data_IF_689640744792
#
_entry.id   IF_689640744792
#
_cell.length_a   1.000
_cell.length_b   1.000
_cell.length_c   1.000
_cell.angle_alpha   90.00
_cell.angle_beta   90.00
_cell.angle_gamma   90.00
#
_symmetry.space_group_name_H-M   'P 1'
#
loop_
_entity.id
_entity.type
_entity.pdbx_description
1 polymer ?
#
# COMPACT_ATOMS: atom_id res chain seq x y z
N UNK A 1 -21.75 -0.89 14.20
CA UNK A 1 -20.56 -0.88 13.17
C UNK A 1 -21.37 -2.43 12.62
N UNK A 2 -21.07 -1.95 11.18
CA UNK A 2 -21.22 -2.74 10.21
C UNK A 2 -19.74 -3.03 9.42
N UNK A 3 -19.89 -3.91 10.26
CA UNK A 3 -17.80 -4.54 9.73
C UNK A 3 -17.77 -5.67 8.48
N UNK A 4 -17.02 -5.42 7.43
CA UNK A 4 -16.77 -6.12 6.45
C UNK A 4 -15.70 -7.23 6.61
N UNK A 5 -16.50 -8.74 7.12
CA UNK A 5 -15.33 -9.96 6.42
C UNK A 5 -14.33 -9.75 5.30
N UNK A 6 -12.86 -9.81 6.00
CA UNK A 6 -11.77 -9.20 5.08
C UNK A 6 -11.19 -10.80 4.05
N UNK A 7 -12.17 -12.06 4.77
CA UNK A 7 -11.82 -13.02 3.72
C UNK A 7 -12.74 -13.33 2.31
N UNK A 8 -14.17 -13.08 2.87
CA UNK A 8 -14.98 -13.00 1.82
C UNK A 8 -15.96 -11.87 1.45
N UNK A 9 -15.75 -10.91 1.77
CA UNK A 9 -16.12 -9.50 1.91
C UNK A 9 -17.65 -9.43 2.35
N UNK A 10 -18.12 -10.34 2.69
CA UNK A 10 -19.49 -10.59 3.40
C UNK A 10 -19.99 -9.00 4.66
N UNK A 11 -20.70 -8.57 4.63
CA UNK A 11 -20.96 -7.60 6.09
C UNK A 11 -21.52 -8.40 7.14
N UNK A 12 -20.88 -8.41 8.41
CA UNK A 12 -21.19 -8.97 9.63
C UNK A 12 -22.00 -8.04 10.20
N UNK A 13 -23.16 -8.29 11.01
CA UNK A 13 -23.81 -7.49 11.48
C UNK A 13 -23.62 -8.10 13.31
N UNK A 14 -23.41 -7.53 14.04
CA UNK A 14 -23.65 -7.99 15.62
C UNK A 14 -23.03 -8.88 16.11
N UNK A 15 -21.33 -9.01 16.52
CA UNK A 15 -20.90 -9.92 17.50
C UNK A 15 -21.59 -11.32 16.51
N UNK A 16 -21.66 -11.49 15.22
CA UNK A 16 -22.11 -12.62 14.52
C UNK A 16 -21.11 -13.45 13.82
N UNK A 17 -20.76 -14.82 13.54
CA UNK A 17 -19.53 -15.76 13.34
C UNK A 17 -19.85 -15.46 11.54
N UNK A 18 -19.12 -14.85 10.52
CA UNK A 18 -19.38 -14.83 8.90
C UNK A 18 -19.83 -16.53 8.52
N UNK A 19 -21.10 -16.82 8.16
CA UNK A 19 -21.21 -17.30 7.37
C UNK A 19 -21.19 -18.51 6.50
N UNK A 20 -20.33 -17.28 5.60
CA UNK A 20 -19.66 -18.29 4.42
C UNK A 20 -17.88 -18.62 4.54
N UNK A 21 -17.35 -17.99 5.88
CA UNK A 21 -15.67 -18.46 5.93
C UNK A 21 -15.58 -19.14 7.90
N UNK A 22 -17.03 -18.26 8.77
CA UNK A 22 -16.55 -18.61 10.20
C UNK A 22 -15.49 -17.99 10.83
N UNK A 23 -15.64 -16.84 10.14
CA UNK A 23 -14.58 -15.70 10.95
C UNK A 23 -15.26 -14.64 11.76
N UNK A 24 -15.08 -15.02 13.46
CA UNK A 24 -15.71 -13.91 13.80
C UNK A 24 -15.40 -11.75 14.40
N UNK A 25 -16.24 -11.31 14.11
CA UNK A 25 -15.99 -10.12 14.48
C UNK A 25 -14.67 -10.10 15.35
N UNK A 26 -14.78 -10.53 16.31
CA UNK A 26 -13.27 -10.18 17.35
C UNK A 26 -12.07 -10.91 16.15
N UNK A 27 -12.31 -11.45 15.92
CA UNK A 27 -11.53 -11.88 14.97
C UNK A 27 -10.65 -11.06 13.96
N UNK A 28 -11.55 -10.19 13.31
CA UNK A 28 -11.49 -9.04 12.76
C UNK A 28 -11.06 -7.95 13.45
N UNK A 29 -11.45 -7.50 14.46
CA UNK A 29 -11.12 -6.30 15.36
C UNK A 29 -9.96 -6.66 15.94
N UNK A 30 -9.51 -7.87 16.54
CA UNK A 30 -7.91 -8.42 16.76
C UNK A 30 -7.05 -8.40 15.60
N UNK A 31 -7.48 -8.27 14.59
CA UNK A 31 -6.27 -9.04 13.54
C UNK A 31 -5.08 -7.87 13.62
N UNK A 32 -4.19 -8.38 13.58
CA UNK A 32 -2.99 -7.44 13.20
C UNK A 32 -2.16 -7.01 12.01
N UNK A 33 -1.48 -6.33 11.59
CA UNK A 33 -0.42 -5.51 10.63
C UNK A 33 1.06 -6.14 11.01
N UNK A 34 1.68 -6.02 12.02
CA UNK A 34 2.98 -6.29 12.56
C UNK A 34 3.23 -7.98 11.98
N UNK A 35 2.00 -8.69 11.73
CA UNK A 35 2.20 -10.07 11.71
C UNK A 35 2.20 -10.51 10.39
N UNK A 36 2.02 -9.14 9.39
CA UNK A 36 2.14 -9.59 7.59
C UNK A 36 3.25 -9.61 7.40
N UNK A 37 4.19 -9.26 8.17
CA UNK A 37 5.94 -9.32 7.85
C UNK A 37 6.21 -10.87 7.75
N UNK A 38 6.04 -11.09 9.06
CA UNK A 38 6.46 -12.65 9.66
C UNK A 38 5.74 -13.89 8.51
N UNK A 39 4.59 -13.64 8.20
CA UNK A 39 3.74 -14.18 7.52
C UNK A 39 4.07 -14.18 6.02
N UNK A 40 4.22 -13.45 5.83
CA UNK A 40 5.31 -13.17 3.90
C UNK A 40 6.52 -14.02 3.93
N UNK A 41 7.25 -13.71 5.40
CA UNK A 41 8.69 -14.47 4.97
C UNK A 41 8.28 -16.22 5.50
N UNK A 42 7.72 -16.92 6.03
CA UNK A 42 7.07 -17.99 6.22
C UNK A 42 6.72 -18.45 5.00
N UNK A 43 6.38 -18.06 3.58
CA UNK A 43 5.17 -18.03 2.73
C UNK A 43 4.02 -18.34 2.70
N UNK A 44 3.26 -17.97 4.03
CA UNK A 44 2.03 -18.15 4.54
C UNK A 44 1.11 -16.72 4.16
N UNK A 45 1.21 -16.36 2.61
CA UNK A 45 0.43 -15.71 2.33
C UNK A 45 -0.90 -15.48 2.09
N UNK A 46 -1.43 -16.72 2.47
CA UNK A 46 -2.65 -17.03 1.57
C UNK A 46 -3.61 -16.26 3.40
N UNK A 47 -3.20 -16.57 4.31
CA UNK A 47 -3.72 -16.14 5.21
C UNK A 47 -3.54 -14.78 5.16
N UNK A 48 -2.81 -13.55 4.63
CA UNK A 48 -3.40 -12.01 4.45
C UNK A 48 -3.95 -11.22 3.62
N UNK A 49 -5.44 -11.10 4.57
CA UNK A 49 -6.30 -10.44 4.03
C UNK A 49 -6.31 -8.66 3.91
N UNK A 50 -6.95 -8.27 3.36
CA UNK A 50 -7.19 -6.64 3.06
C UNK A 50 -8.57 -6.33 3.53
N UNK A 51 -8.14 -5.00 4.41
CA UNK A 51 -9.42 -4.81 5.78
C UNK A 51 -8.91 -3.26 5.50
N UNK A 52 -10.61 -2.32 5.09
CA UNK A 52 -10.51 -1.09 5.85
C UNK A 52 -10.63 -0.85 7.33
N UNK A 53 -10.79 -1.81 8.18
CA UNK A 53 -10.90 -1.76 9.65
C UNK A 53 -9.22 -1.36 9.47
N UNK A 54 -8.45 0.04 10.42
CA UNK A 54 -7.05 -0.26 10.84
C UNK A 54 -6.86 -1.14 12.14
N UNK A 55 -6.26 -2.11 12.19
CA UNK A 55 -6.08 -2.50 13.32
C UNK A 55 -5.03 -1.70 14.23
N UNK A 56 -5.27 -2.24 15.80
CA UNK A 56 -4.82 -1.57 16.97
C UNK A 56 -3.37 -0.94 16.93
N UNK A 57 -2.45 -2.02 16.35
CA UNK A 57 -0.95 -1.73 15.90
C UNK A 57 -0.84 -0.59 15.14
N UNK A 58 -1.67 -0.15 14.29
CA UNK A 58 -1.76 0.66 12.98
C UNK A 58 -2.06 2.34 14.10
N UNK A 59 -1.38 3.33 13.86
CA UNK A 59 -1.64 4.46 14.24
C UNK A 59 -2.20 5.14 13.54
N UNK A 60 -3.83 5.44 13.29
CA UNK A 60 -4.83 6.13 12.18
C UNK A 60 -4.47 7.38 12.09
N UNK A 61 -3.32 8.51 13.12
CA UNK A 61 -3.13 9.75 12.64
C UNK A 61 -1.60 9.44 11.40
N UNK A 62 -1.08 8.42 11.67
CA UNK A 62 0.42 8.29 11.20
C UNK A 62 -0.06 8.08 9.65
N UNK A 63 -1.08 7.27 9.52
CA UNK A 63 -1.24 6.94 8.67
C UNK A 63 -1.73 8.12 7.44
N UNK A 64 -2.94 8.68 7.69
CA UNK A 64 -3.23 10.25 7.09
C UNK A 64 -2.03 10.59 7.10
N UNK A 65 -1.16 10.98 8.29
CA UNK A 65 0.26 12.06 7.80
C UNK A 65 1.14 11.51 6.90
N UNK A 66 1.54 9.88 7.43
CA UNK A 66 2.43 9.82 6.05
C UNK A 66 2.02 9.45 4.70
N UNK A 67 0.51 9.56 4.56
CA UNK A 67 0.11 9.37 2.93
C UNK A 67 0.03 10.68 2.41
N UNK A 68 -0.56 12.10 2.90
CA UNK A 68 -0.46 13.33 2.64
C UNK A 68 0.92 13.29 2.20
N UNK A 69 1.97 13.38 3.30
CA UNK A 69 3.03 14.09 2.90
C UNK A 69 4.17 13.33 2.30
N UNK A 70 4.06 11.75 2.45
CA UNK A 70 5.32 10.95 2.14
C UNK A 70 4.62 9.71 0.85
N UNK A 71 3.31 9.87 0.96
CA UNK A 71 2.69 8.78 -0.14
C UNK A 71 3.26 8.74 -1.10
N UNK A 72 3.38 9.72 -1.93
CA UNK A 72 4.41 9.91 -3.32
C UNK A 72 5.58 9.04 -3.49
N UNK A 73 6.65 9.26 -2.10
CA UNK A 73 7.82 8.66 -1.90
C UNK A 73 7.47 6.91 -1.19
N UNK A 74 6.00 6.62 -1.05
CA UNK A 74 5.53 5.43 -0.97
C UNK A 74 5.87 4.94 0.90
N UNK A 75 6.36 5.90 1.58
CA UNK A 75 6.67 5.50 3.12
C UNK A 75 5.52 5.05 3.74
N UNK A 76 4.11 5.88 3.37
CA UNK A 76 2.88 5.15 4.18
C UNK A 76 2.67 3.55 3.87
N UNK A 77 3.04 3.33 2.60
CA UNK A 77 3.20 1.82 2.00
C UNK A 77 3.99 0.48 2.96
N UNK A 78 5.11 1.55 3.11
CA UNK A 78 5.70 0.62 3.94
C UNK A 78 5.40 0.77 5.48
N UNK A 79 4.80 1.43 6.26
CA UNK A 79 4.08 1.78 7.39
C UNK A 79 3.27 0.56 7.53
N UNK A 80 2.17 0.91 6.13
CA UNK A 80 1.17 -0.71 6.55
C UNK A 80 1.62 -2.08 5.46
N UNK A 81 2.63 -2.08 5.67
CA UNK A 81 3.52 -2.88 5.19
C UNK A 81 2.69 -3.84 3.97
N UNK A 82 3.04 -2.90 2.45
CA UNK A 82 2.67 -3.11 1.52
C UNK A 82 3.78 -2.84 0.37
N UNK A 83 4.86 -4.18 0.25
CA UNK A 83 6.06 -3.98 -0.29
C UNK A 83 5.73 -3.74 -1.92
N UNK A 84 4.32 -3.80 -2.70
CA UNK A 84 4.86 -3.80 -3.59
C UNK A 84 4.25 -2.37 -4.72
N UNK A 85 3.69 -2.12 -3.51
CA UNK A 85 2.96 -0.31 -3.74
C UNK A 85 4.43 0.60 -2.91
N UNK A 86 5.07 0.04 -2.47
CA UNK A 86 5.96 0.55 -1.70
C UNK A 86 7.20 0.70 -2.65
N UNK A 87 7.46 -0.04 -3.11
CA UNK A 87 8.63 -0.63 -4.20
C UNK A 87 8.45 0.39 -5.61
N UNK A 88 6.80 0.26 -5.88
CA UNK A 88 6.80 1.01 -6.82
C UNK A 88 7.26 2.61 -6.69
N UNK A 89 6.44 2.64 -5.77
CA UNK A 89 6.60 4.39 -5.13
C UNK A 89 7.93 5.39 -5.26
N UNK A 90 8.36 4.54 -4.52
CA UNK A 90 9.59 4.71 -4.18
C UNK A 90 10.70 4.73 -5.45
N UNK A 91 11.06 3.36 -6.03
CA UNK A 91 11.40 3.50 -6.96
C UNK A 91 11.38 4.31 -8.14
N UNK A 92 10.03 4.60 -8.81
CA UNK A 92 9.37 5.94 -10.02
C UNK A 92 9.99 7.06 -8.96
N UNK A 93 10.40 7.84 -7.66
CA UNK A 93 10.35 8.44 -7.21
C UNK A 93 11.99 9.02 -7.02
N UNK A 94 12.26 7.76 -6.54
CA UNK A 94 13.92 8.06 -6.65
C UNK A 94 14.73 7.95 -9.04
N UNK A 95 13.51 7.04 -9.03
CA UNK A 95 14.20 7.05 -10.97
C UNK A 95 14.18 8.74 -11.25
N UNK A 96 13.05 9.10 -10.47
CA UNK A 96 12.86 10.57 -11.52
C UNK A 96 13.81 11.22 -11.04
N UNK A 97 13.92 11.40 -9.78
CA UNK A 97 15.14 12.83 -9.05
C UNK A 97 16.27 12.11 -9.93
N UNK A 98 16.82 11.12 -9.64
CA UNK A 98 18.15 10.92 -10.52
C UNK A 98 18.15 11.06 -12.49
N UNK A 99 16.74 10.69 -13.22
CA UNK A 99 17.04 11.08 -14.17
C UNK A 99 16.99 12.49 -14.68
N UNK A 100 16.05 13.04 -13.45
CA UNK A 100 16.05 14.69 -14.01
C UNK A 100 17.21 15.52 -13.94
N UNK A 101 18.37 15.08 -12.24
CA UNK A 101 19.26 15.41 -12.39
C UNK A 101 20.31 15.06 -13.48
N UNK A 102 20.34 13.69 -13.85
CA UNK A 102 21.35 13.53 -15.21
C UNK A 102 20.64 14.45 -16.04
N UNK A 103 19.84 14.43 -16.77
CA UNK A 103 19.39 15.72 -17.71
C UNK A 103 20.09 16.86 -17.50
N UNK A 104 20.09 17.48 -16.51
CA UNK A 104 20.96 18.65 -15.92
C UNK A 104 22.23 18.96 -16.32
N UNK A 105 22.97 17.89 -15.78
CA UNK A 105 24.30 17.44 -16.13
C UNK A 105 24.97 16.61 -16.84
N UNK A 106 24.23 16.13 -17.71
CA UNK A 106 24.98 15.37 -18.73
C UNK A 106 24.36 15.91 -20.06
N UNK A 107 25.58 16.33 -21.27
CA UNK A 107 25.15 16.85 -22.10
C UNK A 107 26.04 15.27 -23.04
N UNK A 108 24.45 14.94 -24.30
CA UNK A 108 25.35 13.91 -24.90
C UNK A 108 25.60 14.14 -26.51
N UNK A 109 26.75 14.19 -26.73
CA UNK A 109 27.72 14.35 -28.24
C UNK A 109 27.33 13.44 -29.28
N UNK A 110 26.36 12.44 -29.15
CA UNK A 110 25.78 11.55 -30.04
C UNK A 110 24.35 11.68 -30.08
N UNK A 111 23.47 12.01 -31.14
CA UNK A 111 22.05 12.16 -31.29
C UNK A 111 21.25 10.50 -30.70
N UNK A 112 21.79 10.00 -31.18
CA UNK A 112 21.67 8.28 -31.10
C UNK A 112 21.55 7.67 -29.61
N UNK A 113 22.52 8.20 -28.75
CA UNK A 113 22.66 8.28 -26.69
C UNK A 113 21.67 9.34 -26.32
N UNK A 114 21.41 10.52 -26.94
CA UNK A 114 20.31 11.29 -26.58
C UNK A 114 18.83 10.62 -26.91
N UNK A 115 18.64 10.40 -28.11
CA UNK A 115 17.54 9.18 -28.44
C UNK A 115 16.86 8.28 -27.08
N UNK A 116 18.37 7.64 -27.19
CA UNK A 116 17.71 6.32 -25.76
C UNK A 116 17.59 7.36 -25.02
N UNK A 117 17.78 8.35 -23.99
CA UNK A 117 17.71 9.12 -23.02
C UNK A 117 16.69 9.68 -22.60
N UNK A 118 16.05 10.21 -24.12
CA UNK A 118 14.70 10.89 -23.94
C UNK A 118 13.30 9.75 -23.75
N UNK A 119 13.91 8.51 -24.18
CA UNK A 119 12.91 7.56 -24.30
C UNK A 119 12.59 6.97 -22.89
N UNK A 120 13.90 7.21 -21.69
CA UNK A 120 14.28 6.64 -20.81
C UNK A 120 13.02 7.28 -19.52
N UNK A 121 14.16 8.61 -20.15
CA UNK A 121 12.96 10.13 -19.49
C UNK A 121 11.70 10.06 -19.31
N UNK A 122 11.30 9.93 -20.77
CA UNK A 122 9.52 9.85 -20.63
C UNK A 122 9.68 8.77 -19.87
N UNK A 123 9.50 7.48 -20.21
CA UNK A 123 8.77 6.52 -19.27
C UNK A 123 9.15 6.63 -18.21
N UNK A 124 9.93 7.00 -17.22
CA UNK A 124 10.21 7.31 -15.75
C UNK A 124 9.36 8.69 -15.57
N UNK A 125 9.52 9.54 -16.46
CA UNK A 125 7.71 10.42 -15.99
C UNK A 125 6.65 10.01 -16.14
N UNK A 126 6.16 9.18 -17.23
CA UNK A 126 4.88 8.58 -17.40
C UNK A 126 4.34 7.60 -15.62
N UNK A 127 5.44 7.23 -15.73
CA UNK A 127 5.55 6.13 -14.43
C UNK A 127 5.29 7.15 -12.97
N UNK A 128 5.87 7.87 -12.65
CA UNK A 128 5.71 9.13 -11.86
C UNK A 128 4.40 9.65 -11.77
N UNK A 129 4.27 9.91 -13.05
CA UNK A 129 2.60 11.03 -13.28
C UNK A 129 1.43 9.11 -12.91
N UNK A 130 1.27 8.06 -13.11
CA UNK A 130 0.64 7.15 -12.43
C UNK A 130 0.79 7.13 -11.00
N UNK A 131 2.35 6.94 -11.03
CA UNK A 131 2.61 7.45 -8.93
C UNK A 131 1.43 8.26 -8.56
N UNK A 132 1.63 9.07 -8.74
CA UNK A 132 0.84 10.65 -8.71
C UNK A 132 -0.42 10.86 -8.33
N UNK A 133 -1.00 9.34 -9.63
CA UNK A 133 -2.37 9.26 -9.84
C UNK A 133 -2.80 8.82 -8.48
N UNK A 134 -1.74 7.29 -8.58
CA UNK A 134 -2.61 6.61 -7.07
C UNK A 134 -1.98 6.97 -6.01
N UNK A 135 -1.32 8.14 -5.74
CA UNK A 135 -1.33 8.80 -4.38
C UNK A 135 -2.35 9.08 -3.77
N UNK A 136 -2.76 10.23 -4.90
CA UNK A 136 -4.07 11.01 -4.44
C UNK A 136 -5.48 10.40 -4.61
N UNK A 137 -5.79 9.08 -5.18
CA UNK A 137 -6.16 8.08 -4.74
C UNK A 137 -6.61 7.81 -3.27
N UNK A 138 -5.15 7.67 -2.34
CA UNK A 138 -4.56 6.87 -1.89
C UNK A 138 -5.23 7.83 -0.20
N UNK A 139 -5.01 9.16 -0.82
CA UNK A 139 -5.42 9.93 0.57
C UNK A 139 -6.76 10.54 0.20
N UNK A 140 -7.38 10.28 -0.97
CA UNK A 140 -9.24 10.10 -1.02
C UNK A 140 -9.94 8.80 -0.06
N UNK A 141 -8.97 7.60 -0.60
CA UNK A 141 -9.24 6.68 0.32
C UNK A 141 -9.00 6.67 1.67
N UNK A 142 -7.99 7.69 2.66
CA UNK A 142 -7.80 7.85 3.43
C UNK A 142 -8.72 8.42 4.39
N UNK A 143 -9.02 9.61 4.12
CA UNK A 143 -10.05 10.55 4.24
C UNK A 143 -11.65 9.80 4.55
N UNK A 144 -11.71 8.97 3.26
CA UNK A 144 -12.96 7.95 3.18
C UNK A 144 -12.86 7.49 4.10
N UNK A 145 -11.73 6.90 4.88
CA UNK A 145 -11.81 5.59 5.56
C UNK A 145 -12.21 4.62 5.06
N UNK A 146 -11.54 4.27 3.80
CA UNK A 146 -11.89 3.53 2.51
C UNK A 146 -10.68 2.57 2.36
N UNK A 147 -9.23 3.87 2.67
CA UNK A 147 -8.03 2.96 3.06
C UNK A 147 -7.64 1.63 3.03
N UNK A 148 -7.65 0.23 1.90
CA UNK A 148 -7.25 -1.25 2.89
C UNK A 148 -5.96 -0.98 3.51
N UNK A 149 -5.81 -2.09 4.46
CA UNK A 149 -4.53 -2.58 5.44
C UNK A 149 -4.23 -4.12 4.61
N UNK A 150 -3.33 -4.77 4.97
CA UNK A 150 -3.24 -5.87 5.16
C UNK A 150 -3.10 -6.39 6.44
N UNK A 151 -4.00 -7.25 7.01
CA UNK A 151 -3.49 -7.62 8.08
C UNK A 151 -3.69 -9.66 8.18
N UNK A 152 -3.37 -9.80 9.58
CA UNK A 152 -3.56 -11.38 9.78
C UNK A 152 -4.59 -11.64 10.61
N UNK A 153 -5.40 -12.42 10.66
CA UNK A 153 -6.98 -12.23 11.30
C UNK A 153 -6.07 -13.06 13.04
N UNK A 154 -6.70 -12.65 13.78
CA UNK A 154 -6.50 -13.41 15.23
C UNK A 154 -6.78 -15.03 14.84
N UNK A 155 -6.21 -15.85 16.14
CA UNK A 155 -6.13 -17.38 15.72
C UNK A 155 -8.10 -17.44 16.80
N UNK A 156 -8.32 -18.66 16.19
CA UNK A 156 -9.85 -18.71 16.87
C UNK A 156 -8.57 -19.43 18.34
N UNK A 157 -9.44 -18.78 19.33
CA UNK A 157 -9.71 -18.73 20.95
C UNK A 157 -10.20 -20.97 20.86
N UNK A 158 -9.40 -21.80 21.22
CA UNK A 158 -9.71 -22.73 21.39
C UNK A 158 -10.81 -22.78 22.87
#
# INVERSE_FOLDING_TARGET
>A
MKIKCPVCGATLVGNVVCQYCGTTDKQVLNASNKKVKEYRQTGNTDMIHMTTILPSDLVRWKVVLYTILLGWLGINYIYVNRPIRAGFSMGTSIACVVIYTLNLFVSFSSKTLQLGFDIIYEVIFYSMAINVVIWVFDIISVLLKKFKVPVVLASKEK
#
